data_IF_511701007474
#
_entry.id   IF_511701007474
#
_cell.length_a   1.000
_cell.length_b   1.000
_cell.length_c   1.000
_cell.angle_alpha   90.00
_cell.angle_beta   90.00
_cell.angle_gamma   90.00
#
_symmetry.space_group_name_H-M   'P 1'
#
loop_
_entity.id
_entity.type
_entity.pdbx_description
1 polymer ?
#
# COMPACT_ATOMS: atom_id res chain seq x y z
N UNK A 1 -14.58 17.01 1.26
CA UNK A 1 -15.97 16.14 0.98
C UNK A 1 -16.59 15.86 1.96
N UNK A 2 -16.05 15.08 2.99
CA UNK A 2 -16.15 13.80 3.60
C UNK A 2 -17.21 14.47 4.67
N UNK A 3 -16.41 15.65 5.62
CA UNK A 3 -17.15 16.20 6.67
C UNK A 3 -18.37 17.37 6.59
N UNK A 4 -18.59 17.63 5.59
CA UNK A 4 -19.91 18.17 5.10
C UNK A 4 -20.99 17.02 4.73
N UNK A 5 -20.86 16.08 4.09
CA UNK A 5 -21.61 14.82 3.92
C UNK A 5 -22.40 14.33 5.10
N UNK A 6 -21.33 14.14 6.15
CA UNK A 6 -21.55 13.82 7.77
C UNK A 6 -22.15 14.54 8.24
N UNK A 7 -22.01 15.73 8.07
CA UNK A 7 -23.00 16.81 8.58
C UNK A 7 -24.39 17.23 8.18
N UNK A 8 -24.44 16.53 7.30
CA UNK A 8 -25.98 16.78 6.69
C UNK A 8 -26.33 15.62 6.91
N UNK A 9 -26.28 14.52 6.88
CA UNK A 9 -26.95 12.92 7.54
C UNK A 9 -27.25 13.05 8.64
N UNK A 10 -25.88 13.99 9.53
CA UNK A 10 -26.21 14.18 11.74
C UNK A 10 -27.57 14.93 11.59
N UNK A 11 -27.90 15.69 10.46
CA UNK A 11 -28.95 17.00 10.91
C UNK A 11 -30.07 16.55 10.77
N UNK A 12 -30.24 14.99 10.28
CA UNK A 12 -31.40 14.59 10.24
C UNK A 12 -31.69 13.88 11.55
N UNK A 13 -30.93 13.93 12.76
CA UNK A 13 -30.72 12.68 13.88
C UNK A 13 -30.80 13.85 14.84
N UNK A 14 -31.11 13.45 16.24
CA UNK A 14 -30.58 14.44 17.39
C UNK A 14 -28.94 13.84 17.75
N UNK A 15 -28.33 13.83 17.01
CA UNK A 15 -27.01 13.26 17.88
C UNK A 15 -26.70 14.53 18.68
N UNK A 16 -25.70 14.26 19.70
CA UNK A 16 -25.14 14.68 20.49
C UNK A 16 -23.81 15.07 19.27
N UNK A 17 -22.85 16.42 20.04
CA UNK A 17 -21.46 16.84 19.56
C UNK A 17 -20.70 16.06 19.36
N UNK A 18 -20.22 15.05 20.87
CA UNK A 18 -19.32 14.41 21.00
C UNK A 18 -19.65 12.89 20.69
N UNK A 19 -20.76 12.50 20.20
CA UNK A 19 -21.21 11.08 19.54
C UNK A 19 -21.03 11.11 17.88
N UNK A 20 -21.19 12.61 17.27
CA UNK A 20 -20.77 13.01 16.08
C UNK A 20 -19.43 12.67 15.94
N UNK A 21 -18.69 13.73 16.28
CA UNK A 21 -16.80 13.73 16.52
C UNK A 21 -16.48 12.37 16.87
N UNK A 22 -16.87 11.35 17.56
CA UNK A 22 -16.28 9.81 17.42
C UNK A 22 -17.17 9.58 16.41
N UNK A 23 -18.27 9.42 15.81
CA UNK A 23 -18.72 9.11 14.65
C UNK A 23 -18.09 9.11 13.08
N UNK A 24 -17.37 10.40 12.95
CA UNK A 24 -16.33 10.94 12.01
C UNK A 24 -15.13 10.32 12.36
N UNK A 25 -14.45 10.67 13.34
CA UNK A 25 -13.21 10.11 13.82
C UNK A 25 -13.30 8.21 13.79
N UNK A 26 -13.98 7.69 13.99
CA UNK A 26 -13.98 5.88 13.54
C UNK A 26 -14.41 5.57 12.17
N UNK A 27 -14.54 7.04 11.49
CA UNK A 27 -14.51 6.46 9.88
C UNK A 27 -13.40 7.49 8.80
N UNK A 28 -12.59 7.52 10.05
CA UNK A 28 -11.13 7.73 9.51
C UNK A 28 -10.33 6.69 8.89
N UNK A 29 -9.86 6.45 7.69
CA UNK A 29 -9.65 4.95 7.32
C UNK A 29 -7.98 5.02 7.59
N UNK A 30 -7.36 5.77 7.64
CA UNK A 30 -6.24 5.92 8.35
C UNK A 30 -5.95 4.99 9.50
N UNK A 31 -5.21 4.78 10.36
CA UNK A 31 -5.25 4.07 11.88
C UNK A 31 -4.51 5.01 12.75
N UNK A 32 -3.15 5.05 11.95
CA UNK A 32 -2.64 6.37 12.41
C UNK A 32 -3.51 7.71 12.62
N UNK A 33 -3.57 8.08 12.07
CA UNK A 33 -4.38 9.67 11.98
C UNK A 33 -5.71 9.59 12.88
N UNK A 34 -6.31 8.27 12.92
CA UNK A 34 -8.08 7.91 13.60
C UNK A 34 -7.13 7.81 15.13
N UNK A 35 -6.11 7.04 15.58
CA UNK A 35 -5.90 7.10 16.98
C UNK A 35 -5.08 8.54 17.37
N UNK A 36 -4.65 9.38 16.69
CA UNK A 36 -4.23 10.64 16.71
C UNK A 36 -5.43 11.78 16.89
N UNK A 37 -6.50 11.36 16.25
CA UNK A 37 -8.00 12.56 16.47
C UNK A 37 -8.41 11.80 17.73
N UNK A 38 -8.57 10.48 17.91
CA UNK A 38 -9.40 10.12 19.66
C UNK A 38 -8.10 11.05 20.51
N UNK A 39 -7.06 10.93 20.66
CA UNK A 39 -5.60 11.88 21.73
C UNK A 39 -6.25 13.12 21.51
N UNK A 40 -6.64 13.45 20.55
CA UNK A 40 -6.42 15.09 20.80
C UNK A 40 -8.11 15.61 21.47
N UNK A 41 -9.08 14.55 21.62
CA UNK A 41 -10.43 15.22 22.26
C UNK A 41 -11.09 16.67 22.03
N UNK A 42 -11.35 16.42 20.83
CA UNK A 42 -12.25 18.04 20.01
C UNK A 42 -13.34 18.01 21.01
N UNK A 43 -13.39 19.56 21.60
CA UNK A 43 -15.18 19.18 21.96
C UNK A 43 -15.99 19.93 21.15
N UNK A 44 -15.30 20.02 20.14
CA UNK A 44 -16.78 20.57 19.17
C UNK A 44 -16.58 20.32 17.38
N UNK A 45 -17.15 20.26 16.87
CA UNK A 45 -17.19 19.58 15.53
C UNK A 45 -16.08 20.64 14.45
N UNK A 46 -16.18 21.77 14.80
CA UNK A 46 -15.01 22.97 13.83
C UNK A 46 -13.35 22.55 14.72
N UNK A 47 -13.72 21.96 15.61
CA UNK A 47 -12.15 21.84 15.74
C UNK A 47 -11.86 20.75 15.16
N UNK A 48 -12.19 19.30 14.86
CA UNK A 48 -11.91 18.58 14.11
C UNK A 48 -11.86 19.25 12.78
N UNK A 49 -12.91 19.57 12.20
CA UNK A 49 -12.20 20.49 10.35
C UNK A 49 -11.11 21.33 10.58
N UNK A 50 -10.85 22.17 11.31
CA UNK A 50 -9.76 23.27 11.49
C UNK A 50 -8.35 22.15 11.71
N UNK A 51 -8.08 21.18 12.54
CA UNK A 51 -7.27 20.14 12.30
C UNK A 51 -7.06 19.72 11.25
N UNK A 52 -8.00 19.28 10.76
CA UNK A 52 -7.93 18.22 9.42
C UNK A 52 -7.83 19.03 8.10
N UNK A 53 -7.70 20.34 8.38
CA UNK A 53 -7.78 20.86 7.03
C UNK A 53 -7.06 21.33 6.58
N UNK A 54 -5.12 20.90 6.89
CA UNK A 54 -3.81 20.85 6.16
C UNK A 54 -3.51 19.58 6.10
N UNK A 55 -4.39 18.23 6.36
CA UNK A 55 -3.49 17.25 5.88
C UNK A 55 -4.07 16.35 5.09
N UNK A 56 -3.40 15.82 4.23
CA UNK A 56 -4.11 15.74 3.19
C UNK A 56 -3.29 13.84 2.95
N UNK A 57 -4.50 13.40 3.06
CA UNK A 57 -4.00 11.30 2.72
C UNK A 57 -3.36 11.11 1.14
N UNK A 58 -2.16 10.15 1.32
CA UNK A 58 -1.86 9.48 0.56
C UNK A 58 -3.17 9.26 -0.39
N UNK A 59 -2.90 8.96 -1.91
CA UNK A 59 -3.13 8.87 -2.86
C UNK A 59 -4.51 6.69 -2.67
N UNK A 60 -4.01 5.83 -1.70
CA UNK A 60 -4.28 4.77 -1.56
C UNK A 60 -6.04 5.05 -0.92
N UNK A 61 -6.35 5.83 0.12
CA UNK A 61 -7.78 5.62 -0.19
C UNK A 61 -8.56 5.97 -1.34
N UNK A 62 -9.03 5.42 -1.98
CA UNK A 62 -9.81 5.61 -3.25
C UNK A 62 -9.73 4.85 -4.03
N UNK A 63 -11.06 4.10 -4.19
CA UNK A 63 -11.59 3.06 -5.25
C UNK A 63 -11.34 1.02 -4.85
N UNK A 64 -12.65 1.07 -3.94
CA UNK A 64 -13.24 -0.62 -4.00
C UNK A 64 -13.75 -0.16 -5.41
N UNK A 65 -13.05 -0.36 -6.78
CA UNK A 65 -13.03 -1.36 -7.89
C UNK A 65 -11.65 -1.73 -8.53
N UNK A 66 -11.53 -3.13 -9.34
CA UNK A 66 -10.95 -4.14 -9.35
C UNK A 66 -10.08 -3.12 -9.93
N UNK A 67 -8.61 -2.86 -9.93
CA UNK A 67 -7.33 -2.20 -10.38
C UNK A 67 -5.64 -3.23 -9.71
N UNK A 68 -5.43 -3.71 -10.18
CA UNK A 68 -4.08 -4.67 -9.88
C UNK A 68 -3.14 -3.10 -10.77
N UNK A 69 -2.37 -2.58 -10.15
CA UNK A 69 -0.98 -1.12 -10.36
C UNK A 69 -1.61 -0.10 -9.76
N UNK A 70 -0.45 -0.27 -9.22
CA UNK A 70 -0.23 1.76 -8.90
C UNK A 70 0.45 2.02 -7.32
N UNK A 71 1.25 0.84 -6.74
CA UNK A 71 2.26 1.02 -5.61
C UNK A 71 3.18 1.60 -6.07
N UNK A 72 3.81 2.56 -6.24
CA UNK A 72 5.41 2.80 -6.33
C UNK A 72 5.79 2.37 -7.69
N UNK A 73 6.70 2.81 -8.60
CA UNK A 73 7.93 2.43 -9.56
C UNK A 73 8.52 1.23 -9.27
N UNK A 74 8.50 0.61 -8.08
CA UNK A 74 8.89 -0.82 -7.80
C UNK A 74 8.78 -1.81 -8.98
N UNK A 75 9.70 -2.08 -10.16
CA UNK A 75 9.00 -2.83 -10.77
C UNK A 75 8.42 -4.34 -10.35
N UNK A 76 8.19 -4.85 -10.96
CA UNK A 76 7.30 -5.85 -10.28
C UNK A 76 8.04 -7.20 -10.67
N UNK A 77 8.49 -7.94 -9.89
CA UNK A 77 9.40 -8.97 -9.89
C UNK A 77 8.57 -10.32 -10.04
N UNK A 78 8.93 -11.18 -11.10
CA UNK A 78 8.09 -12.35 -11.31
C UNK A 78 8.80 -13.42 -9.78
N UNK A 79 7.94 -13.90 -9.14
CA UNK A 79 8.57 -14.87 -7.94
C UNK A 79 8.53 -16.06 -9.03
N UNK A 80 8.82 -16.62 -10.01
CA UNK A 80 8.91 -17.93 -10.55
C UNK A 80 10.32 -17.61 -10.72
N UNK A 81 10.75 -16.39 -12.24
CA UNK A 81 11.92 -16.36 -12.64
C UNK A 81 12.50 -15.15 -12.66
N UNK A 82 12.69 -14.26 -11.12
CA UNK A 82 13.16 -13.23 -10.42
C UNK A 82 13.58 -12.03 -11.37
N UNK A 83 12.57 -12.08 -12.84
CA UNK A 83 12.94 -10.90 -13.97
C UNK A 83 11.60 -10.17 -13.40
N UNK A 84 11.79 -8.58 -13.99
CA UNK A 84 11.10 -7.52 -13.98
C UNK A 84 10.14 -7.56 -14.87
N UNK A 85 9.08 -6.82 -14.40
CA UNK A 85 7.57 -6.56 -15.75
C UNK A 85 6.73 -7.86 -15.71
N UNK A 86 6.73 -8.38 -15.07
CA UNK A 86 5.52 -9.89 -15.02
C UNK A 86 5.30 -10.10 -13.79
N UNK A 87 4.24 -11.09 -12.98
CA UNK A 87 3.91 -11.67 -12.32
C UNK A 87 4.34 -12.99 -12.39
N UNK A 88 4.50 -14.28 -11.11
CA UNK A 88 4.20 -15.39 -11.49
C UNK A 88 3.69 -16.11 -12.35
N UNK A 89 1.99 -15.41 -12.36
CA UNK A 89 0.77 -16.14 -13.13
C UNK A 89 1.10 -15.70 -15.03
N UNK A 90 1.49 -14.66 -14.90
CA UNK A 90 1.83 -14.46 -16.38
C UNK A 90 3.55 -15.09 -16.90
N UNK A 91 3.77 -15.59 -16.00
CA UNK A 91 5.18 -16.08 -16.31
C UNK A 91 5.19 -17.27 -17.42
N UNK A 92 6.16 -16.97 -18.70
CA UNK A 92 6.33 -18.28 -19.86
C UNK A 92 7.46 -19.52 -19.30
N UNK A 93 8.20 -18.97 -18.01
CA UNK A 93 9.34 -20.15 -17.83
C UNK A 93 8.14 -21.23 -17.20
N UNK A 94 9.23 -22.56 -17.68
CA UNK A 94 8.47 -23.38 -16.44
C UNK A 94 8.50 -23.09 -15.31
N UNK A 95 7.76 -23.85 -13.95
CA UNK A 95 7.60 -23.52 -12.75
C UNK A 95 8.17 -23.97 -12.20
N UNK A 96 9.10 -23.02 -11.50
CA UNK A 96 10.48 -23.58 -10.63
C UNK A 96 10.00 -24.79 -9.49
N UNK A 97 10.98 -25.50 -8.69
CA UNK A 97 10.59 -26.04 -7.77
C UNK A 97 10.79 -25.71 -6.42
N UNK A 98 9.38 -26.11 -5.79
CA UNK A 98 9.31 -25.35 -4.50
C UNK A 98 10.73 -25.92 -3.67
N UNK A 99 11.03 -24.65 -2.85
CA UNK A 99 12.59 -24.58 -2.49
C UNK A 99 14.17 -24.19 -2.98
N UNK A 100 13.60 -23.65 -4.51
CA UNK A 100 14.81 -23.97 -5.48
C UNK A 100 15.11 -22.52 -5.01
N UNK A 101 16.75 -21.97 -5.02
CA UNK A 101 17.10 -20.66 -5.16
C UNK A 101 16.10 -19.65 -6.06
N UNK A 102 15.83 -18.83 -5.88
CA UNK A 102 14.97 -17.71 -6.45
C UNK A 102 15.80 -16.45 -7.41
N UNK A 103 17.53 -17.41 -6.76
CA UNK A 103 18.43 -16.35 -8.12
C UNK A 103 18.81 -17.09 -9.27
N UNK A 104 19.24 -18.62 -9.12
CA UNK A 104 20.04 -19.28 -10.02
C UNK A 104 19.38 -20.87 -9.74
N UNK A 105 18.27 -21.21 -9.43
CA UNK A 105 17.50 -22.35 -9.51
C UNK A 105 17.37 -23.59 -8.58
N UNK A 106 19.15 -23.39 -8.22
CA UNK A 106 19.83 -24.65 -7.42
C UNK A 106 18.79 -25.03 -6.12
N UNK A 107 18.68 -25.97 -5.79
CA UNK A 107 18.25 -26.84 -4.55
C UNK A 107 18.83 -27.29 -3.40
N UNK A 108 20.27 -26.49 -3.38
CA UNK A 108 21.42 -26.86 -2.63
C UNK A 108 21.43 -25.19 -1.79
N UNK A 109 20.65 -23.97 -1.88
CA UNK A 109 20.78 -22.53 -1.56
C UNK A 109 19.50 -22.17 -1.25
N UNK A 110 19.57 -21.31 -0.22
CA UNK A 110 18.70 -20.06 -0.28
C UNK A 110 19.29 -18.64 -0.85
N UNK A 111 18.01 -17.82 -1.85
CA UNK A 111 18.47 -16.94 -2.42
C UNK A 111 19.47 -15.90 -1.27
N UNK A 112 19.51 -15.55 -0.37
CA UNK A 112 20.28 -15.51 0.77
C UNK A 112 21.95 -16.03 0.65
N UNK A 113 22.30 -17.20 0.22
CA UNK A 113 22.86 -17.87 0.23
C UNK A 113 23.42 -18.41 -1.27
N UNK A 114 23.57 -17.49 -1.73
CA UNK A 114 23.35 -17.92 -3.52
C UNK A 114 24.57 -16.70 -3.87
N UNK A 115 25.95 -17.59 -4.14
CA UNK A 115 27.36 -16.56 -4.52
C UNK A 115 26.85 -16.49 -6.32
N UNK A 116 25.78 -16.95 -7.06
CA UNK A 116 25.89 -16.80 -8.14
C UNK A 116 24.89 -15.45 -8.94
N UNK A 117 24.15 -15.13 -7.66
CA UNK A 117 23.57 -13.49 -7.91
C UNK A 117 24.28 -12.43 -7.59
N UNK A 118 25.09 -11.85 -6.74
CA UNK A 118 25.98 -10.79 -6.31
C UNK A 118 27.11 -10.64 -7.78
N UNK A 119 26.75 -11.36 -8.79
CA UNK A 119 27.83 -10.75 -10.00
C UNK A 119 26.88 -10.06 -11.30
N UNK A 120 25.91 -10.36 -11.42
CA UNK A 120 25.12 -9.05 -12.22
C UNK A 120 24.60 -7.81 -12.18
N UNK A 121 25.67 -7.13 -11.63
CA UNK A 121 25.43 -5.49 -11.84
C UNK A 121 26.28 -5.10 -12.70
N UNK A 122 27.72 -6.21 -13.25
CA UNK A 122 28.64 -5.57 -14.00
C UNK A 122 28.98 -6.26 -15.26
N UNK A 123 27.97 -6.77 -16.24
CA UNK A 123 28.70 -6.96 -17.32
C UNK A 123 27.25 -7.20 -18.39
N UNK A 124 26.11 -5.71 -18.79
CA UNK A 124 26.18 -5.61 -19.48
C UNK A 124 26.66 -4.40 -20.46
N UNK A 125 28.16 -5.04 -21.49
CA UNK A 125 28.64 -4.76 -22.57
C UNK A 125 29.45 -5.81 -22.92
N UNK A 126 28.95 -6.59 -24.15
CA UNK A 126 29.94 -7.62 -24.87
C UNK A 126 29.86 -7.28 -25.94
N UNK A 127 30.74 -7.00 -26.62
CA UNK A 127 30.72 -6.15 -28.28
C UNK A 127 30.53 -7.37 -29.16
N UNK A 128 29.70 -7.04 -30.39
CA UNK A 128 29.67 -7.37 -31.94
C UNK A 128 30.62 -6.44 -32.48
N UNK A 129 31.63 -7.38 -33.18
CA UNK A 129 32.11 -7.16 -34.01
C UNK A 129 31.84 -6.49 -35.57
#
# INVERSE_FOLDING_TARGET
>A
MYFNAKVSLASRIVIDDEEFIDGVIEGIPDVGLRRQAHMQCFGAPYQLLKAFEKIMLPKKYGSTEGANTGASPTPIRCYNCNSLGHVAGECRKPKRERGACYGCGSMSHQVSHCDEKKYKIASSTQGAQ
#
